data_IF_610030384858
#
_entry.id   IF_610030384858
#
_cell.length_a   1.000
_cell.length_b   1.000
_cell.length_c   1.000
_cell.angle_alpha   90.00
_cell.angle_beta   90.00
_cell.angle_gamma   90.00
#
_symmetry.space_group_name_H-M   'P 1'
#
loop_
_entity.id
_entity.type
_entity.pdbx_description
1 polymer ?
#
# COMPACT_ATOMS: atom_id res chain seq x y z
N UNK A 1 -1.83 -14.94 15.23
CA UNK A 1 -1.36 -14.99 13.56
C UNK A 1 -1.92 -13.36 13.49
N UNK A 2 -0.83 -12.86 12.71
CA UNK A 2 -0.95 -11.27 12.20
C UNK A 2 -2.00 -11.09 10.81
N UNK A 3 -2.81 -10.56 11.18
CA UNK A 3 -3.52 -9.97 9.88
C UNK A 3 -2.91 -9.05 8.67
N UNK A 4 -2.57 -9.90 7.87
CA UNK A 4 -2.39 -9.46 6.46
C UNK A 4 -2.62 -8.27 6.04
N UNK A 5 -2.01 -6.91 5.58
CA UNK A 5 -2.10 -6.04 5.69
C UNK A 5 -1.87 -5.57 4.39
N UNK A 6 -3.02 -4.94 3.92
CA UNK A 6 -2.95 -4.66 2.26
C UNK A 6 -2.62 -3.12 2.01
N UNK A 7 -1.35 -2.49 1.08
CA UNK A 7 -1.29 -1.21 1.06
C UNK A 7 -1.41 -0.82 -0.65
N UNK A 8 -1.92 0.19 -0.98
CA UNK A 8 -1.75 0.62 -2.62
C UNK A 8 -0.95 1.66 -2.82
N UNK A 9 0.29 1.55 -3.14
CA UNK A 9 1.31 2.59 -3.18
C UNK A 9 1.26 2.88 -4.64
N UNK A 10 1.13 4.27 -4.54
CA UNK A 10 1.40 5.48 -6.08
C UNK A 10 3.09 4.85 -6.78
N UNK A 11 3.27 4.39 -7.61
CA UNK A 11 4.17 3.66 -8.55
C UNK A 11 5.73 4.71 -8.54
N UNK A 12 5.43 5.91 -8.84
CA UNK A 12 6.22 6.71 -8.37
C UNK A 12 6.87 6.94 -6.73
N UNK A 13 6.24 6.35 -5.69
CA UNK A 13 6.79 6.09 -4.41
C UNK A 13 7.04 4.95 -4.44
N UNK A 14 7.43 3.83 -4.78
CA UNK A 14 8.13 2.46 -4.71
C UNK A 14 9.32 2.78 -4.35
N UNK A 15 9.90 3.88 -5.38
CA UNK A 15 11.32 3.91 -4.54
C UNK A 15 11.47 4.53 -3.61
N UNK A 16 10.76 5.04 -2.77
CA UNK A 16 10.46 5.62 -1.24
C UNK A 16 10.89 4.27 -0.39
N UNK A 17 10.52 3.39 -0.78
CA UNK A 17 10.11 1.65 -0.38
C UNK A 17 11.67 1.39 -0.07
N UNK A 18 12.66 1.84 -0.94
CA UNK A 18 13.79 1.28 -0.95
C UNK A 18 14.65 0.34 -0.42
N UNK A 19 13.93 -0.72 -1.45
CA UNK A 19 14.13 -2.56 -1.12
C UNK A 19 13.72 -2.79 0.21
N UNK A 20 12.98 -2.14 1.33
CA UNK A 20 12.59 -2.26 2.36
C UNK A 20 11.47 -4.19 2.85
N UNK A 21 11.46 -4.96 3.10
CA UNK A 21 11.29 -6.13 3.22
C UNK A 21 10.37 -6.06 4.80
N UNK A 22 9.19 -6.74 5.24
CA UNK A 22 9.01 -7.48 6.24
C UNK A 22 8.76 -5.80 7.26
N UNK A 23 8.62 -5.50 8.86
CA UNK A 23 8.23 -4.58 9.33
C UNK A 23 9.08 -3.55 9.10
N UNK A 24 10.12 -3.35 8.45
CA UNK A 24 10.82 -2.30 7.65
C UNK A 24 9.63 -1.53 6.78
N UNK A 25 9.39 -3.01 5.90
CA UNK A 25 8.48 -2.15 4.77
C UNK A 25 6.75 -1.95 5.13
N UNK A 26 6.48 -2.39 6.30
CA UNK A 26 5.46 -1.86 7.01
C UNK A 26 5.30 -0.70 7.61
N UNK A 27 6.53 -0.01 8.06
CA UNK A 27 6.64 0.87 9.01
C UNK A 27 6.61 2.27 7.51
N UNK A 28 7.58 1.49 6.70
CA UNK A 28 7.31 3.06 5.47
C UNK A 28 6.52 3.19 4.56
N UNK A 29 5.32 1.89 4.44
CA UNK A 29 4.36 2.05 4.16
C UNK A 29 3.07 2.76 4.68
N UNK A 30 3.30 2.88 5.77
CA UNK A 30 2.03 3.64 6.93
C UNK A 30 3.00 5.26 6.87
N UNK A 31 4.19 5.27 7.16
CA UNK A 31 4.58 6.86 6.37
C UNK A 31 4.05 7.02 5.04
N UNK A 32 3.99 6.43 4.03
CA UNK A 32 3.50 6.67 2.76
C UNK A 32 1.73 7.27 2.74
N UNK A 33 1.11 6.73 3.95
CA UNK A 33 0.17 6.79 3.93
C UNK A 33 -0.11 8.14 4.27
N UNK A 34 1.09 9.11 5.52
CA UNK A 34 0.70 10.01 5.92
C UNK A 34 0.70 10.90 5.16
N UNK A 35 1.68 10.84 3.58
CA UNK A 35 2.29 11.72 2.54
C UNK A 35 0.94 11.75 1.68
N UNK A 36 -0.26 10.94 1.13
CA UNK A 36 -0.97 10.25 0.70
C UNK A 36 -0.34 9.49 -0.35
N UNK A 37 0.81 8.92 -0.23
CA UNK A 37 1.24 8.17 -1.32
C UNK A 37 1.50 7.16 -1.23
N UNK A 38 0.84 6.61 -0.24
CA UNK A 38 0.18 4.74 -0.26
C UNK A 38 -1.29 5.14 0.50
N UNK A 39 -1.77 4.16 0.48
CA UNK A 39 -2.91 3.80 1.32
C UNK A 39 -3.10 2.54 1.85
N UNK A 40 -3.70 2.54 2.97
CA UNK A 40 -3.90 1.54 3.84
C UNK A 40 -5.68 1.09 2.87
N UNK A 41 -5.44 -0.14 2.68
CA UNK A 41 -6.74 -0.77 2.06
C UNK A 41 -6.85 -2.42 3.24
N UNK A 42 -6.51 -2.70 4.07
CA UNK A 42 -6.73 -3.51 4.91
C UNK A 42 -8.05 -3.90 5.82
N UNK A 43 -8.72 -2.80 5.93
CA UNK A 43 -10.50 -3.14 6.55
C UNK A 43 -11.21 -2.43 5.37
N UNK A 44 -10.79 -2.38 4.22
CA UNK A 44 -11.80 -2.15 2.96
C UNK A 44 -12.37 -3.02 2.36
N UNK A 45 -13.79 -3.08 2.57
CA UNK A 45 -14.95 -4.06 2.03
C UNK A 45 -15.41 -3.60 1.12
N UNK A 46 -15.51 -2.39 0.25
CA UNK A 46 -16.05 -1.90 -0.59
C UNK A 46 -15.39 -2.11 -1.58
N UNK A 47 -15.76 -2.93 -2.46
CA UNK A 47 -14.75 -3.64 -4.02
C UNK A 47 -14.62 -2.31 -4.96
N UNK A 48 -15.41 -1.23 -4.77
CA UNK A 48 -15.85 -0.17 -5.85
C UNK A 48 -14.37 0.08 -5.74
N UNK A 49 -13.99 0.75 -4.16
CA UNK A 49 -12.76 1.58 -3.85
C UNK A 49 -11.74 0.63 -4.41
N UNK A 50 -11.40 -0.56 -3.72
CA UNK A 50 -10.23 -1.45 -4.11
C UNK A 50 -9.65 -1.28 -5.83
N UNK A 51 -11.18 -1.27 -6.58
CA UNK A 51 -11.22 -1.38 -8.33
C UNK A 51 -10.10 -0.27 -8.67
N UNK A 52 -11.11 1.22 -7.87
CA UNK A 52 -10.12 2.27 -8.88
C UNK A 52 -8.53 1.99 -8.24
N UNK A 53 -7.88 1.31 -7.60
CA UNK A 53 -6.65 1.13 -7.05
C UNK A 53 -5.88 0.16 -7.84
N UNK A 54 -6.78 -1.06 -8.49
CA UNK A 54 -6.62 -2.13 -8.89
C UNK A 54 -6.04 -1.87 -10.41
N UNK A 55 -7.18 -1.14 -10.72
CA UNK A 55 -7.38 -0.85 -12.06
C UNK A 55 -6.59 0.15 -12.98
N UNK A 56 -5.60 0.89 -12.07
CA UNK A 56 -4.86 2.01 -12.93
C UNK A 56 -3.59 1.61 -12.72
N UNK A 57 -2.92 1.70 -13.75
CA UNK A 57 -0.91 1.78 -13.69
C UNK A 57 -0.73 2.62 -12.46
N UNK A 58 -1.21 3.22 -11.97
CA UNK A 58 -0.82 4.50 -10.65
C UNK A 58 -0.10 3.69 -9.84
N UNK A 59 -1.03 2.62 -9.03
CA UNK A 59 -0.83 2.08 -7.96
C UNK A 59 -0.01 0.52 -7.85
N UNK A 60 0.72 0.02 -7.45
CA UNK A 60 1.09 -1.21 -7.30
C UNK A 60 0.51 -1.81 -5.56
N UNK A 61 -0.09 -3.16 -5.38
CA UNK A 61 -0.46 -3.17 -4.43
C UNK A 61 0.44 -4.38 -3.46
N UNK A 62 0.78 -4.08 -2.35
CA UNK A 62 1.52 -4.32 -1.19
C UNK A 62 0.87 -5.58 -0.35
N UNK A 63 1.52 -6.56 0.22
CA UNK A 63 0.56 -7.52 0.87
C UNK A 63 2.02 -7.97 2.14
N UNK A 64 1.44 -7.37 3.36
CA UNK A 64 2.84 -7.16 4.40
C UNK A 64 2.17 -7.45 5.87
#
# INVERSE_FOLDING_TARGET
METAKIFYVKRKAIKNLDGKIFEALRIKLRELCQTGEAFDATYITDQRVLQKYQNTNRYVKFYC
#
